data_IF_780130053957
#
_entry.id   IF_780130053957
#
_cell.length_a   1.000
_cell.length_b   1.000
_cell.length_c   1.000
_cell.angle_alpha   90.00
_cell.angle_beta   90.00
_cell.angle_gamma   90.00
#
_symmetry.space_group_name_H-M   'P 1'
#
loop_
_entity.id
_entity.type
_entity.pdbx_description
1 polymer ?
#
# COMPACT_ATOMS: atom_id res chain seq x y z
N UNK A 1 10.34 7.05 -17.80
CA UNK A 1 9.63 6.13 -16.23
C UNK A 1 8.40 5.89 -17.19
N UNK A 2 7.83 4.41 -16.98
CA UNK A 2 6.39 4.48 -17.42
C UNK A 2 5.49 4.50 -16.16
N UNK A 3 4.79 5.37 -16.43
CA UNK A 3 3.46 5.77 -15.43
C UNK A 3 2.74 4.86 -15.19
N UNK A 4 2.20 4.42 -15.97
CA UNK A 4 1.39 2.89 -15.86
C UNK A 4 1.82 1.70 -15.27
N UNK A 5 3.28 1.38 -15.13
CA UNK A 5 4.06 0.36 -13.64
C UNK A 5 4.22 1.37 -12.44
N UNK A 6 4.40 2.52 -12.64
CA UNK A 6 4.30 3.28 -11.24
C UNK A 6 3.03 3.61 -10.41
N UNK A 7 2.24 4.11 -11.19
CA UNK A 7 0.51 3.90 -10.78
C UNK A 7 0.18 2.79 -9.76
N UNK A 8 0.30 1.71 -10.97
CA UNK A 8 -0.05 0.27 -10.38
C UNK A 8 0.55 -0.13 -9.05
N UNK A 9 2.20 -0.18 -8.40
CA UNK A 9 2.45 -0.27 -6.83
C UNK A 9 1.92 0.50 -6.40
N UNK A 10 1.26 1.47 -6.53
CA UNK A 10 0.55 2.68 -5.69
C UNK A 10 -1.23 1.67 -5.84
N UNK A 11 -1.66 0.93 -6.26
CA UNK A 11 -3.04 0.53 -6.59
C UNK A 11 -3.90 1.79 -6.88
N UNK A 12 -3.14 2.20 -7.89
CA UNK A 12 -3.84 3.19 -9.13
C UNK A 12 -4.08 3.18 -10.42
N UNK A 13 -4.61 3.60 -10.92
CA UNK A 13 -4.67 3.56 -12.48
C UNK A 13 -4.25 5.69 -12.26
N UNK A 14 -3.49 5.91 -13.23
CA UNK A 14 -2.84 7.10 -14.24
C UNK A 14 -3.76 8.55 -13.97
N UNK A 15 -4.87 8.20 -13.96
CA UNK A 15 -5.79 9.36 -13.56
C UNK A 15 -5.88 9.47 -11.74
N UNK A 16 -6.08 8.61 -11.58
CA UNK A 16 -6.40 8.60 -9.95
C UNK A 16 -4.86 8.82 -9.26
N UNK A 17 -3.62 8.33 -9.92
CA UNK A 17 -2.80 8.85 -9.58
C UNK A 17 -2.01 10.27 -9.90
N UNK A 18 -2.49 10.88 -10.88
CA UNK A 18 -2.43 12.35 -11.37
C UNK A 18 -2.82 13.15 -9.97
N UNK A 19 -4.39 12.58 -9.67
CA UNK A 19 -5.34 13.19 -8.84
C UNK A 19 -4.28 13.10 -6.94
N UNK A 20 -3.77 12.42 -6.83
CA UNK A 20 -3.39 11.74 -5.50
C UNK A 20 -2.69 12.89 -5.35
N UNK A 21 -1.69 12.99 -6.47
CA UNK A 21 -0.23 14.13 -7.17
C UNK A 21 -0.59 15.44 -6.83
N UNK A 22 -1.42 16.00 -6.98
CA UNK A 22 -1.97 17.19 -7.43
C UNK A 22 -2.13 17.83 -8.13
N UNK A 23 -1.72 16.68 -9.47
CA UNK A 23 -1.76 16.81 -11.12
C UNK A 23 -2.38 16.36 -12.19
N UNK A 24 -2.83 17.38 -13.45
CA UNK A 24 -3.78 17.18 -14.11
C UNK A 24 -3.08 15.11 -14.72
N UNK A 25 -3.25 14.71 -15.42
CA UNK A 25 -3.17 13.78 -16.00
C UNK A 25 -2.00 13.88 -17.42
N UNK A 26 -2.24 14.99 -18.25
CA UNK A 26 -1.38 15.35 -18.89
C UNK A 26 0.06 16.36 -18.49
N UNK A 27 -0.06 16.93 -17.39
CA UNK A 27 0.86 17.22 -16.18
C UNK A 27 2.07 16.31 -16.18
N UNK A 28 1.27 15.07 -15.28
CA UNK A 28 1.93 14.01 -14.95
C UNK A 28 2.78 13.41 -15.81
N UNK A 29 1.92 13.41 -17.26
CA UNK A 29 3.28 12.68 -18.24
C UNK A 29 4.41 13.29 -18.52
N UNK A 30 4.48 15.20 -18.74
CA UNK A 30 5.23 16.02 -18.96
C UNK A 30 6.34 15.91 -17.79
N UNK A 31 6.10 15.58 -16.57
CA UNK A 31 7.04 15.09 -15.33
C UNK A 31 7.73 14.24 -15.81
N UNK A 32 6.90 13.18 -16.32
CA UNK A 32 7.61 11.63 -16.21
C UNK A 32 8.33 11.27 -17.41
N UNK A 33 8.10 12.42 -18.84
CA UNK A 33 9.17 12.62 -19.98
C UNK A 33 10.41 13.59 -19.74
N UNK A 34 10.22 14.82 -18.77
CA UNK A 34 11.27 15.47 -18.61
C UNK A 34 11.11 16.71 -19.42
N UNK A 35 10.25 16.89 -20.18
CA UNK A 35 9.92 17.82 -21.39
C UNK A 35 9.49 19.55 -20.32
N UNK A 36 9.00 19.23 -18.89
CA UNK A 36 8.41 20.14 -18.17
C UNK A 36 9.46 20.40 -17.37
N UNK A 37 10.44 21.53 -17.32
CA UNK A 37 10.90 21.95 -15.77
C UNK A 37 10.03 22.63 -14.72
N UNK A 38 9.82 21.07 -13.73
CA UNK A 38 8.71 21.08 -13.02
C UNK A 38 9.24 22.12 -11.99
N UNK A 39 8.20 23.06 -11.25
CA UNK A 39 9.01 23.86 -9.87
C UNK A 39 9.19 22.90 -9.24
N UNK A 40 10.23 23.12 -8.37
CA UNK A 40 10.92 22.18 -7.64
C UNK A 40 10.21 22.31 -6.47
N UNK A 41 9.66 22.99 -5.71
CA UNK A 41 9.24 23.07 -4.58
C UNK A 41 7.48 22.17 -5.06
N UNK A 42 6.84 22.18 -5.85
CA UNK A 42 5.57 21.23 -6.37
C UNK A 42 5.95 19.45 -6.92
N UNK A 43 6.74 19.86 -7.51
CA UNK A 43 7.89 17.94 -7.58
C UNK A 43 8.00 17.41 -6.34
N UNK A 44 9.20 18.30 -5.10
CA UNK A 44 8.93 17.78 -3.94
C UNK A 44 7.64 17.80 -2.87
N UNK A 45 6.67 18.41 -2.93
CA UNK A 45 5.30 18.22 -2.37
C UNK A 45 5.19 16.92 -2.62
N UNK A 46 5.30 16.27 -3.97
CA UNK A 46 4.35 15.29 -4.77
C UNK A 46 5.16 13.92 -4.42
N UNK A 47 6.96 14.56 -4.17
CA UNK A 47 7.27 13.17 -3.32
C UNK A 47 7.55 12.51 -2.60
N UNK A 48 6.69 13.78 -1.45
CA UNK A 48 6.51 13.52 0.27
C UNK A 48 5.37 12.93 0.39
N UNK A 49 4.11 13.09 -0.89
CA UNK A 49 3.10 13.17 -0.69
C UNK A 49 2.95 11.10 -0.90
N UNK A 50 4.07 10.59 -2.00
CA UNK A 50 4.32 9.45 -2.27
C UNK A 50 4.85 8.56 -1.04
N UNK A 51 5.90 8.65 -0.74
CA UNK A 51 6.05 8.49 0.54
C UNK A 51 5.18 8.70 2.03
N UNK A 52 4.73 8.89 2.61
CA UNK A 52 3.52 8.92 2.90
C UNK A 52 2.30 7.92 3.07
N UNK A 53 1.86 7.97 1.52
CA UNK A 53 1.21 6.79 0.87
C UNK A 53 1.80 5.54 0.89
N UNK A 54 2.99 5.70 0.53
CA UNK A 54 3.79 4.21 0.62
C UNK A 54 3.45 3.97 2.22
N UNK A 55 4.14 4.68 2.95
CA UNK A 55 3.81 3.98 4.17
C UNK A 55 2.44 3.71 5.08
N UNK A 56 1.73 4.65 4.47
CA UNK A 56 0.21 4.27 4.87
C UNK A 56 0.07 2.57 4.74
N UNK A 57 0.75 2.42 3.20
CA UNK A 57 0.05 0.96 2.94
C UNK A 57 0.92 0.06 3.25
N UNK A 58 2.22 0.34 3.68
CA UNK A 58 3.06 -0.63 4.88
C UNK A 58 2.31 -0.98 5.47
N UNK A 59 1.60 0.05 6.48
CA UNK A 59 1.15 -0.44 8.08
C UNK A 59 0.07 -0.99 7.74
N UNK A 60 -0.91 -0.64 6.82
CA UNK A 60 -2.22 -1.57 6.40
C UNK A 60 -1.97 -3.46 6.07
N UNK A 61 -0.41 -3.44 5.15
CA UNK A 61 -0.15 -4.96 4.84
C UNK A 61 0.42 -5.71 6.46
N UNK A 62 0.90 -4.65 7.05
CA UNK A 62 1.19 -5.22 8.61
C UNK A 62 -0.11 -5.75 9.33
N UNK A 63 -0.76 -4.45 9.41
CA UNK A 63 -2.27 -4.76 10.56
C UNK A 63 -2.66 -6.30 9.40
N UNK A 64 -2.75 -6.86 8.11
CA UNK A 64 -3.42 -7.96 7.61
C UNK A 64 -2.96 -8.54 7.68
N UNK A 65 -1.25 -8.85 8.24
CA UNK A 65 -0.49 -9.56 8.08
C UNK A 65 -0.61 -9.76 9.50
N UNK A 66 -1.00 -9.35 10.54
CA UNK A 66 -1.45 -10.02 12.04
C UNK A 66 -2.99 -9.85 11.96
N UNK A 67 -3.50 -9.81 11.36
CA UNK A 67 -4.84 -10.60 11.64
C UNK A 67 -5.03 -11.56 11.04
N UNK A 68 -4.55 -12.11 9.86
CA UNK A 68 -4.27 -13.28 9.14
C UNK A 68 -3.89 -14.14 10.24
N UNK A 69 -2.65 -13.89 10.75
CA UNK A 69 -2.66 -14.82 11.99
C UNK A 69 -3.35 -14.91 13.13
N UNK A 70 -3.67 -14.43 14.03
CA UNK A 70 -4.91 -14.49 14.59
C UNK A 70 -5.97 -15.32 14.30
N UNK A 71 -6.38 -15.56 13.00
CA UNK A 71 -7.14 -15.78 12.17
C UNK A 71 -6.96 -17.42 12.17
N UNK A 72 -5.53 -17.67 11.53
CA UNK A 72 -4.90 -19.27 11.60
C UNK A 72 -4.62 -19.82 12.87
N UNK A 73 -4.93 -18.91 14.05
CA UNK A 73 -4.20 -19.03 15.20
C UNK A 73 -5.85 -19.48 16.36
N UNK A 74 -6.50 -18.29 15.39
CA UNK A 74 -8.21 -19.28 16.17
C UNK A 74 -8.59 -20.59 15.22
N UNK A 75 -8.47 -20.55 13.98
CA UNK A 75 -8.77 -22.09 13.67
C UNK A 75 -7.98 -23.37 14.05
N UNK A 76 -7.18 -22.83 14.39
CA UNK A 76 -5.93 -24.12 14.92
C UNK A 76 -6.66 -24.22 16.36
N UNK A 77 -7.06 -23.17 17.11
CA UNK A 77 -7.56 -23.50 18.50
C UNK A 77 -9.15 -24.83 18.38
N UNK A 78 -9.49 -23.85 17.70
CA UNK A 78 -11.00 -24.05 17.03
C UNK A 78 -10.96 -26.01 16.49
N UNK A 79 -9.72 -26.59 15.80
CA UNK A 79 -8.99 -27.50 15.44
C UNK A 79 -8.83 -28.86 16.65
N UNK A 80 -8.22 -28.18 17.85
CA UNK A 80 -7.50 -28.72 18.88
C UNK A 80 -9.02 -28.58 19.57
N UNK A 81 -10.10 -27.83 19.76
CA UNK A 81 -11.17 -28.14 21.13
C UNK A 81 -12.34 -29.34 20.43
N UNK A 82 -12.23 -29.26 18.88
CA UNK A 82 -13.12 -30.14 18.27
C UNK A 82 -12.88 -31.78 18.23
N UNK A 83 -11.33 -31.68 18.13
CA UNK A 83 -11.05 -33.24 18.68
C UNK A 83 -10.71 -33.78 20.31
N UNK A 84 -11.07 -32.56 21.09
CA UNK A 84 -10.94 -32.89 22.63
C UNK A 84 -9.33 -32.45 22.65
N UNK A 85 -7.95 -32.28 21.96
CA UNK A 85 -6.98 -32.10 22.22
C UNK A 85 -6.82 -30.82 23.11
N UNK A 86 -5.55 -30.52 23.63
CA UNK A 86 -4.84 -29.65 24.35
C UNK A 86 -4.69 -28.73 23.03
N UNK A 87 -5.28 -27.17 23.61
CA UNK A 87 -5.47 -26.14 22.47
C UNK A 87 -3.29 -26.04 22.99
N UNK A 88 -3.10 -25.98 21.61
CA UNK A 88 -1.40 -25.57 21.55
C UNK A 88 -1.31 -24.28 21.14
N UNK A 89 -2.17 -23.21 20.90
CA UNK A 89 -2.20 -22.00 20.39
C UNK A 89 -2.55 -20.67 21.73
N UNK A 90 -3.05 -21.50 23.04
CA UNK A 90 -3.04 -21.05 24.13
C UNK A 90 -2.00 -21.51 25.43
N UNK A 91 -1.30 -20.22 25.28
CA UNK A 91 -0.18 -20.12 25.86
C UNK A 91 -0.62 -20.69 27.76
N UNK A 92 -0.30 -21.23 28.28
CA UNK A 92 -0.09 -22.30 29.62
C UNK A 92 0.07 -20.87 30.00
#
# INVERSE_FOLDING_TARGET
>A
MDLKVVSKKFNHDVSSFAKLLGYSRPALYQIADGTNRVCTPRYYAAMTLLKLESDRMYEEDLKAAEQRQLDREKSIAEMCKNVGAINVVERV
#
